data_IF_600696345194
#
_entry.id   IF_600696345194
#
_cell.length_a   1.000
_cell.length_b   1.000
_cell.length_c   1.000
_cell.angle_alpha   90.00
_cell.angle_beta   90.00
_cell.angle_gamma   90.00
#
_symmetry.space_group_name_H-M   'P 1'
#
loop_
_entity.id
_entity.type
_entity.pdbx_description
1 polymer ?
#
# COMPACT_ATOMS: atom_id res chain seq x y z
N UNK A 1 -0.25 -12.40 -24.59
CA UNK A 1 0.62 -11.61 -24.71
C UNK A 1 1.62 -11.35 -23.37
N UNK A 2 2.60 -12.04 -23.23
CA UNK A 2 3.12 -12.37 -21.69
C UNK A 2 3.44 -11.17 -21.06
N UNK A 3 3.01 -10.08 -19.96
CA UNK A 3 3.69 -9.41 -19.80
C UNK A 3 4.63 -9.25 -18.19
N UNK A 4 5.95 -9.82 -19.22
CA UNK A 4 6.67 -9.59 -18.00
C UNK A 4 7.02 -8.58 -16.73
N UNK A 5 6.73 -9.14 -15.71
CA UNK A 5 6.37 -7.75 -14.75
C UNK A 5 8.13 -7.85 -14.15
N UNK A 6 8.82 -6.62 -15.12
CA UNK A 6 10.37 -6.20 -14.32
C UNK A 6 9.56 -5.72 -12.87
N UNK A 7 9.47 -6.50 -11.84
CA UNK A 7 9.36 -5.78 -10.61
C UNK A 7 10.58 -5.50 -10.04
N UNK A 8 10.94 -3.98 -10.32
CA UNK A 8 11.48 -3.09 -9.34
C UNK A 8 10.95 -2.36 -8.92
N UNK A 9 11.22 -2.14 -7.40
CA UNK A 9 11.89 -1.34 -6.42
C UNK A 9 10.96 -1.89 -4.87
N UNK A 10 11.74 -2.42 -4.38
CA UNK A 10 11.23 -3.02 -3.07
C UNK A 10 11.43 -1.31 -1.84
N UNK A 11 10.30 -0.91 -1.31
CA UNK A 11 10.58 -0.29 0.01
C UNK A 11 10.11 -0.76 1.12
N UNK A 12 10.57 -1.29 2.15
CA UNK A 12 10.07 -1.83 3.35
C UNK A 12 10.01 -0.66 4.31
N UNK A 13 8.25 -0.65 5.20
CA UNK A 13 8.47 -0.96 6.58
C UNK A 13 7.34 -1.10 6.70
N UNK A 14 6.50 -1.55 8.33
CA UNK A 14 5.40 -1.78 8.58
C UNK A 14 4.54 -1.01 9.27
N UNK A 15 3.46 -0.90 9.08
CA UNK A 15 2.84 0.39 10.50
C UNK A 15 1.14 -0.01 10.00
N UNK A 16 0.28 0.32 11.41
CA UNK A 16 -1.05 0.08 11.71
C UNK A 16 -1.83 1.77 11.99
N UNK A 17 -2.73 2.03 10.79
CA UNK A 17 -3.23 3.42 11.64
C UNK A 17 -4.69 2.75 10.41
N UNK A 18 -5.71 4.07 10.68
CA UNK A 18 -7.24 3.63 10.48
C UNK A 18 -7.49 4.30 9.47
N UNK A 19 -6.70 5.14 8.49
CA UNK A 19 -7.60 5.37 7.02
C UNK A 19 -5.97 5.75 6.71
N UNK A 20 -6.78 6.35 4.77
CA UNK A 20 -5.43 6.69 3.84
C UNK A 20 -5.99 7.47 3.25
N UNK A 21 -5.28 8.52 2.16
CA UNK A 21 -5.57 9.29 1.44
C UNK A 21 -4.96 9.39 0.20
N UNK A 22 -5.70 9.05 -1.09
CA UNK A 22 -4.54 9.41 -2.11
C UNK A 22 -4.74 9.76 -2.97
N UNK A 23 -3.48 11.16 -2.48
CA UNK A 23 -2.84 12.26 -2.98
C UNK A 23 -2.32 12.31 -4.66
N UNK A 24 -2.53 10.99 -5.17
CA UNK A 24 -2.32 10.61 -6.33
C UNK A 24 -3.19 11.47 -7.55
N UNK A 25 -2.70 12.35 -8.29
CA UNK A 25 -3.34 12.36 -9.82
C UNK A 25 -4.39 11.20 -10.51
N UNK A 26 -4.35 10.50 -10.21
CA UNK A 26 -4.37 8.83 -11.02
C UNK A 26 -4.94 8.01 -9.66
N UNK A 27 -5.68 7.31 -10.16
CA UNK A 27 -6.52 5.81 -9.52
C UNK A 27 -5.62 5.30 -9.37
N UNK A 28 -5.23 4.67 -7.67
CA UNK A 28 -4.48 3.45 -7.28
C UNK A 28 -5.23 2.28 -6.91
N UNK A 29 -4.45 1.23 -6.67
CA UNK A 29 -5.32 0.02 -5.84
C UNK A 29 -4.32 0.12 -4.76
N UNK A 30 -5.26 0.25 -3.40
CA UNK A 30 -4.68 -0.11 -2.06
C UNK A 30 -4.42 -1.35 -1.82
N UNK A 31 -3.82 -1.72 -1.12
CA UNK A 31 -3.53 -3.18 -0.18
C UNK A 31 -4.43 -2.84 1.49
N UNK A 32 -5.65 -2.81 2.20
CA UNK A 32 -5.71 -2.86 3.08
C UNK A 32 -6.27 -3.91 3.86
N UNK A 33 -5.94 -3.60 4.77
CA UNK A 33 -6.52 -4.58 6.25
C UNK A 33 -7.80 -4.10 6.90
N UNK A 34 -8.59 -5.00 6.90
CA UNK A 34 -9.71 -4.50 7.82
C UNK A 34 -9.68 -4.87 9.53
N UNK A 35 -10.94 -4.27 10.27
CA UNK A 35 -10.36 -4.46 11.65
C UNK A 35 -11.24 -5.36 12.20
N UNK A 36 -11.40 -6.65 11.69
CA UNK A 36 -12.16 -7.97 12.08
C UNK A 36 -11.20 -8.73 12.81
N UNK A 37 -11.48 -10.05 13.48
CA UNK A 37 -10.57 -10.58 13.93
C UNK A 37 -9.85 -11.70 13.24
N UNK A 38 -10.26 -11.32 11.79
CA UNK A 38 -9.58 -12.45 11.53
C UNK A 38 -8.62 -11.44 10.23
N UNK A 39 -8.11 -10.48 10.48
CA UNK A 39 -6.97 -9.80 9.87
C UNK A 39 -7.04 -9.82 8.48
N UNK A 40 -8.34 -9.50 7.65
CA UNK A 40 -8.84 -9.59 6.14
C UNK A 40 -7.63 -8.50 5.16
N UNK A 41 -6.82 -9.13 4.78
CA UNK A 41 -6.28 -7.83 3.51
C UNK A 41 -7.14 -7.92 2.37
N UNK A 42 -7.18 -6.82 1.81
CA UNK A 42 -8.55 -6.24 0.66
C UNK A 42 -7.54 -5.17 -0.48
N UNK A 43 -7.50 -5.75 -1.54
CA UNK A 43 -7.13 -4.39 -2.56
C UNK A 43 -8.21 -3.90 -3.14
N UNK A 44 -8.44 -2.44 -2.92
CA UNK A 44 -9.76 -1.34 -3.04
C UNK A 44 -9.00 -0.71 -4.19
N UNK A 45 -9.78 -0.39 -5.49
CA UNK A 45 -9.22 0.19 -6.06
C UNK A 45 -10.20 2.11 -5.31
N UNK A 46 -8.95 2.85 -5.47
CA UNK A 46 -9.57 4.50 -4.74
C UNK A 46 -9.47 5.38 -6.06
N UNK A 47 -9.90 6.22 -5.81
CA UNK A 47 -9.93 7.51 -7.09
C UNK A 47 -9.02 8.53 -6.73
N UNK A 48 -8.43 9.24 -7.72
CA UNK A 48 -7.77 10.65 -7.39
C UNK A 48 -8.38 10.71 -5.97
N UNK A 49 -7.49 12.18 -5.53
CA UNK A 49 -7.81 12.90 -4.04
C UNK A 49 -9.06 12.41 -3.37
N UNK A 50 -9.03 11.17 -3.29
CA UNK A 50 -10.34 10.23 -2.48
C UNK A 50 -10.13 9.97 -1.13
N UNK A 51 -10.37 9.77 0.16
CA UNK A 51 -9.83 9.20 1.27
C UNK A 51 -10.53 7.82 1.27
N UNK A 52 -10.15 6.56 2.43
CA UNK A 52 -10.91 5.25 2.10
C UNK A 52 -10.30 5.00 3.42
N UNK A 53 -10.49 4.33 4.64
CA UNK A 53 -10.56 3.88 5.86
C UNK A 53 -9.93 2.30 5.56
N UNK A 54 -9.56 2.12 6.52
CA UNK A 54 -8.55 0.88 6.72
C UNK A 54 -7.46 0.88 6.81
N UNK A 55 -6.57 -0.24 7.64
CA UNK A 55 -5.04 -0.16 7.64
C UNK A 55 -4.17 -0.37 6.43
N UNK A 56 -3.81 0.45 6.22
CA UNK A 56 -2.87 0.83 4.99
C UNK A 56 -1.33 -0.05 5.17
N UNK A 57 -1.23 -0.89 3.85
CA UNK A 57 -0.26 -1.96 3.58
C UNK A 57 0.53 -1.60 2.44
N UNK A 58 -0.12 -1.13 1.69
CA UNK A 58 0.45 -0.75 0.60
C UNK A 58 -0.20 -0.33 -0.63
N UNK A 59 0.33 0.51 -1.62
CA UNK A 59 -0.49 0.58 -3.00
C UNK A 59 0.35 0.02 -4.46
N UNK A 60 -0.91 -0.08 -5.45
CA UNK A 60 -0.01 -0.21 -6.55
C UNK A 60 -0.37 1.28 -7.51
N UNK A 61 0.81 1.23 -8.88
CA UNK A 61 0.81 2.25 -9.43
C UNK A 61 0.15 1.87 -10.88
N UNK A 62 -0.41 2.57 -11.69
CA UNK A 62 -1.58 2.48 -12.92
C UNK A 62 -0.97 1.48 -13.99
N UNK A 63 0.27 1.18 -13.78
CA UNK A 63 1.06 0.28 -14.51
C UNK A 63 1.30 -0.62 -14.40
N UNK A 64 0.78 -0.96 -12.76
CA UNK A 64 1.24 -2.39 -11.99
C UNK A 64 2.16 -2.17 -11.24
N UNK A 65 2.95 -1.06 -10.96
CA UNK A 65 3.96 -1.02 -10.26
C UNK A 65 3.71 -0.69 -9.00
N UNK A 66 4.33 -1.73 -7.85
CA UNK A 66 3.61 -2.45 -6.35
C UNK A 66 4.66 -1.13 -5.57
N UNK A 67 3.88 -0.03 -5.08
CA UNK A 67 4.89 0.77 -3.99
C UNK A 67 4.02 0.87 -2.47
N UNK A 68 4.87 -0.57 -1.76
CA UNK A 68 4.90 -0.42 -0.03
C UNK A 68 5.00 0.74 0.35
N UNK A 69 3.90 1.27 1.14
CA UNK A 69 4.09 2.54 1.73
C UNK A 69 3.71 2.17 3.23
N UNK A 70 5.04 2.03 4.22
CA UNK A 70 5.10 2.46 5.30
C UNK A 70 4.84 3.97 6.20
N UNK A 71 4.17 3.83 6.67
CA UNK A 71 3.56 5.35 7.38
C UNK A 71 2.68 5.06 8.79
N UNK A 72 3.45 5.66 9.53
CA UNK A 72 2.72 6.18 10.79
C UNK A 72 1.77 7.40 11.09
N UNK A 73 0.76 7.42 11.32
CA UNK A 73 -0.02 8.65 11.19
C UNK A 73 -1.52 8.21 12.33
N UNK A 74 -1.69 9.46 12.92
CA UNK A 74 -2.43 9.75 13.97
C UNK A 74 -3.50 9.19 13.86
N UNK A 75 -4.19 9.69 12.62
CA UNK A 75 -5.83 9.08 11.88
C UNK A 75 -5.87 8.67 10.20
N UNK A 76 -5.04 9.35 10.01
CA UNK A 76 -4.73 8.97 7.58
C UNK A 76 -3.46 9.42 7.84
N UNK A 77 -3.25 8.69 7.09
CA UNK A 77 -1.95 8.70 5.66
C UNK A 77 -2.19 9.24 4.86
N UNK A 78 -1.81 10.76 4.18
CA UNK A 78 -2.05 10.90 3.10
C UNK A 78 -0.54 10.81 2.05
N UNK A 79 -0.66 10.49 0.98
CA UNK A 79 0.37 9.90 0.19
C UNK A 79 0.03 9.66 -1.13
N UNK A 80 1.33 10.38 -2.46
CA UNK A 80 1.01 10.56 -3.44
C UNK A 80 2.18 9.73 -4.10
N UNK A 81 1.78 9.01 -5.25
CA UNK A 81 2.69 8.40 -6.06
C UNK A 81 3.04 8.99 -7.48
N UNK A 82 3.94 8.97 -7.78
CA UNK A 82 4.51 9.63 -9.26
C UNK A 82 5.48 9.12 -9.59
N UNK A 83 5.51 9.35 -11.00
CA UNK A 83 6.97 8.55 -11.91
C UNK A 83 7.68 9.42 -12.22
N UNK A 84 9.21 9.75 -11.74
CA UNK A 84 10.40 10.34 -11.89
C UNK A 84 10.77 10.55 -12.96
N UNK A 85 11.62 11.69 -13.29
CA UNK A 85 12.69 11.85 -14.46
C UNK A 85 13.22 10.79 -15.22
N UNK A 86 13.34 9.73 -14.66
CA UNK A 86 14.34 8.40 -14.70
C UNK A 86 13.27 7.22 -15.26
N UNK A 87 11.49 7.56 -14.77
CA UNK A 87 10.90 6.59 -15.36
C UNK A 87 10.46 5.90 -14.09
N UNK A 88 11.05 5.89 -12.43
CA UNK A 88 10.91 5.15 -11.78
C UNK A 88 9.64 5.47 -10.98
N UNK A 89 8.78 4.56 -10.42
CA UNK A 89 7.59 5.19 -9.27
C UNK A 89 8.12 5.80 -8.22
N UNK A 90 8.28 6.64 -7.52
CA UNK A 90 8.55 7.60 -6.16
C UNK A 90 7.07 7.51 -5.50
N UNK A 91 7.79 7.51 -3.96
CA UNK A 91 6.22 8.02 -2.91
C UNK A 91 6.49 9.17 -2.31
N UNK A 92 5.92 9.54 -1.86
CA UNK A 92 5.25 10.07 -0.55
C UNK A 92 4.62 10.59 0.43
N UNK A 93 4.47 10.79 1.66
CA UNK A 93 3.64 11.03 2.26
C UNK A 93 3.59 12.59 2.71
N UNK A 94 2.55 12.59 2.07
CA UNK A 94 2.17 14.48 1.90
C UNK A 94 1.85 15.33 2.69
N UNK A 95 1.12 14.57 3.84
CA UNK A 95 0.57 15.66 5.22
C UNK A 95 2.19 15.71 6.46
N UNK A 96 2.06 16.54 6.51
CA UNK A 96 3.10 16.76 7.65
C UNK A 96 3.53 16.07 8.80
N UNK A 97 1.83 15.78 9.20
CA UNK A 97 1.66 14.86 10.97
C UNK A 97 2.61 13.75 10.94
N UNK A 98 1.70 12.94 9.53
CA UNK A 98 2.01 11.85 8.98
C UNK A 98 4.00 11.46 8.96
N UNK A 99 4.50 12.84 8.18
CA UNK A 99 5.99 12.39 8.22
C UNK A 99 6.33 12.18 9.35
N UNK A 100 6.03 13.45 9.99
CA UNK A 100 6.67 13.83 11.42
C UNK A 100 6.33 12.52 12.44
N UNK A 101 5.21 11.88 12.47
CA UNK A 101 5.35 10.35 13.44
C UNK A 101 5.69 9.39 12.80
N UNK A 102 5.61 9.44 10.85
CA UNK A 102 6.40 8.09 10.56
C UNK A 102 8.28 8.32 10.54
N UNK A 103 8.52 9.47 10.52
CA UNK A 103 9.54 9.83 10.68
C UNK A 103 10.61 9.13 12.47
N UNK A 104 9.79 9.61 13.03
CA UNK A 104 9.77 9.59 14.64
C UNK A 104 9.72 8.11 15.42
N UNK A 105 8.99 7.36 14.63
CA UNK A 105 8.55 6.03 14.77
C UNK A 105 9.78 5.29 14.07
N UNK A 106 9.91 5.44 12.90
CA UNK A 106 10.79 4.59 12.15
C UNK A 106 12.39 4.85 12.65
N UNK A 107 12.95 5.76 13.41
CA UNK A 107 13.63 6.39 14.29
C UNK A 107 14.24 5.51 15.60
N UNK A 108 12.41 5.42 16.12
CA UNK A 108 12.58 4.61 17.57
C UNK A 108 12.66 2.86 16.93
N UNK A 109 12.04 2.44 15.69
CA UNK A 109 12.45 1.48 15.70
C UNK A 109 14.17 0.96 15.20
N UNK A 110 14.52 1.82 14.53
CA UNK A 110 15.71 2.05 14.02
C UNK A 110 16.79 1.80 15.52
N UNK A 111 16.80 2.31 16.47
CA UNK A 111 17.00 2.17 17.81
C UNK A 111 16.90 0.77 18.48
N UNK A 112 15.77 0.41 18.44
CA UNK A 112 14.86 -1.14 18.84
C UNK A 112 16.08 -2.06 18.24
N UNK A 113 15.72 -1.63 16.95
CA UNK A 113 16.77 -3.19 15.72
C UNK A 113 18.40 -3.23 16.30
N UNK A 114 18.76 -2.00 16.57
CA UNK A 114 20.04 -2.23 16.87
C UNK A 114 20.42 -2.43 17.88
N UNK A 115 19.95 -2.17 19.07
CA UNK A 115 20.03 -2.08 20.64
C UNK A 115 19.16 -2.70 21.42
N UNK A 116 18.32 -3.43 21.25
CA UNK A 116 17.55 -3.94 22.09
C UNK A 116 17.40 -5.47 21.56
N UNK A 117 17.26 -5.83 20.60
CA UNK A 117 17.37 -7.35 20.01
C UNK A 117 17.62 -7.85 18.36
N UNK A 118 18.88 -7.73 18.05
CA UNK A 118 19.43 -8.21 16.82
C UNK A 118 18.43 -9.11 16.06
N UNK A 119 18.18 -9.97 17.07
CA UNK A 119 17.29 -11.28 16.24
C UNK A 119 16.00 -10.85 15.97
N UNK A 120 15.69 -9.56 16.79
CA UNK A 120 13.76 -8.97 16.17
C UNK A 120 14.05 -7.68 15.16
N UNK A 121 14.34 -8.59 14.12
CA UNK A 121 14.50 -7.69 12.99
C UNK A 121 13.17 -7.39 12.43
N UNK A 122 12.61 -6.19 12.77
CA UNK A 122 11.50 -5.80 12.47
C UNK A 122 11.80 -5.26 10.85
N UNK A 123 12.56 -5.04 10.59
CA UNK A 123 13.19 -4.92 9.00
C UNK A 123 13.36 -5.95 7.93
N UNK A 124 13.12 -7.42 8.97
CA UNK A 124 13.55 -7.91 7.88
C UNK A 124 12.42 -9.12 6.95
N UNK A 125 11.24 -8.47 7.13
CA UNK A 125 10.32 -8.94 6.16
C UNK A 125 10.66 -8.11 4.70
N UNK A 126 11.13 -9.45 3.80
CA UNK A 126 10.79 -8.90 1.95
C UNK A 126 12.23 -8.60 1.43
N UNK A 127 13.64 -8.88 2.15
CA UNK A 127 14.70 -9.66 1.10
C UNK A 127 13.88 -10.13 -0.04
N UNK A 128 13.93 -10.30 -1.23
CA UNK A 128 13.75 -10.96 -2.22
C UNK A 128 12.15 -11.03 -2.70
N UNK A 129 11.35 -10.50 -2.64
CA UNK A 129 9.77 -10.20 -2.87
C UNK A 129 9.55 -10.11 -4.42
N UNK A 130 10.37 -9.24 -4.90
CA UNK A 130 10.36 -9.15 -6.66
C UNK A 130 10.67 -10.99 -6.93
N UNK A 131 10.99 -11.98 -6.30
CA UNK A 131 11.17 -13.58 -6.65
C UNK A 131 9.73 -14.30 -6.74
N UNK A 132 9.78 -14.82 -7.82
CA UNK A 132 8.37 -15.97 -7.89
C UNK A 132 7.90 -16.73 -6.83
N UNK A 133 6.81 -16.40 -6.35
CA UNK A 133 6.09 -17.10 -5.38
C UNK A 133 5.97 -16.26 -3.66
N UNK A 134 6.15 -14.93 -4.27
CA UNK A 134 6.92 -14.33 -3.27
C UNK A 134 5.28 -13.62 -2.83
N UNK A 135 5.67 -12.45 -1.89
CA UNK A 135 4.27 -11.84 -1.21
C UNK A 135 4.10 -10.88 -1.99
N UNK A 136 5.11 -9.82 -2.50
CA UNK A 136 4.61 -8.83 -3.82
C UNK A 136 3.86 -9.79 -4.63
N UNK A 137 4.64 -10.86 -5.35
CA UNK A 137 3.78 -11.20 -6.64
C UNK A 137 2.75 -11.59 -6.27
N UNK A 138 2.32 -12.54 -5.43
CA UNK A 138 0.85 -13.00 -4.92
C UNK A 138 0.27 -11.86 -4.71
N UNK A 139 0.16 -11.05 -4.54
CA UNK A 139 -0.35 -9.53 -4.05
C UNK A 139 -0.48 -9.16 -5.21
N UNK A 140 -0.07 -9.19 -6.41
CA UNK A 140 -0.02 -8.55 -7.51
C UNK A 140 -1.62 -9.12 -8.59
N UNK A 141 -1.30 -10.78 -8.28
CA UNK A 141 -1.77 -11.50 -8.61
C UNK A 141 -3.35 -11.49 -8.31
N UNK A 142 -2.78 -11.59 -6.71
CA UNK A 142 -5.05 -11.35 -6.26
C UNK A 142 -5.80 -9.83 -6.08
N UNK A 143 -5.02 -8.73 -6.81
CA UNK A 143 -5.27 -7.76 -7.19
C UNK A 143 -5.85 -7.67 -8.72
N UNK A 144 -5.30 -8.42 -9.46
CA UNK A 144 -5.28 -8.64 -10.87
C UNK A 144 -6.73 -9.09 -11.14
N UNK A 145 -6.94 -10.42 -9.76
CA UNK A 145 -7.58 -11.23 -9.75
C UNK A 145 -9.19 -10.79 -9.05
N UNK A 146 -9.40 -9.74 -8.70
CA UNK A 146 -9.82 -9.14 -7.96
C UNK A 146 -10.65 -7.72 -9.02
N UNK A 147 -10.03 -7.61 -9.97
CA UNK A 147 -10.34 -6.63 -10.82
C UNK A 147 -10.32 -7.06 -11.97
N UNK A 148 -10.49 -8.90 -12.61
CA UNK A 148 -10.86 -9.52 -13.62
C UNK A 148 -9.79 -9.44 -14.88
N UNK A 149 -8.59 -9.22 -14.27
CA UNK A 149 -7.35 -8.65 -14.98
C UNK A 149 -7.24 -7.65 -15.85
N UNK A 150 -8.29 -6.75 -15.30
CA UNK A 150 -8.15 -5.35 -15.91
C UNK A 150 -7.33 -4.28 -15.52
N UNK A 151 -6.30 -3.36 -16.51
CA UNK A 151 -5.41 -2.34 -16.09
C UNK A 151 -6.36 -1.08 -16.14
N UNK A 152 -7.62 -1.18 -16.17
CA UNK A 152 -8.61 0.32 -16.60
C UNK A 152 -8.87 0.22 -15.19
N UNK A 153 -8.21 0.93 -14.01
CA UNK A 153 -8.51 1.40 -13.11
C UNK A 153 -9.65 1.94 -12.79
N UNK A 154 -10.18 2.85 -13.82
CA UNK A 154 -11.48 3.69 -13.50
C UNK A 154 -12.62 2.87 -13.98
N UNK A 155 -12.36 1.66 -15.27
CA UNK A 155 -13.12 0.69 -14.72
C UNK A 155 -13.92 -0.05 -13.81
N UNK A 156 -12.16 -0.56 -13.54
CA UNK A 156 -12.43 -1.59 -12.46
C UNK A 156 -13.21 -0.85 -11.02
N UNK A 157 -13.02 0.40 -10.65
CA UNK A 157 -13.59 1.16 -9.56
C UNK A 157 -14.84 0.98 -9.26
N UNK A 158 -15.63 0.96 -10.64
CA UNK A 158 -17.19 1.20 -11.18
C UNK A 158 -17.74 -0.25 -10.99
N UNK A 159 -17.01 -0.90 -10.96
CA UNK A 159 -17.43 -2.70 -10.39
C UNK A 159 -17.76 -2.87 -9.44
N UNK A 160 -19.27 -3.79 -9.07
CA UNK A 160 -19.94 -3.77 -7.39
C UNK A 160 -19.27 -4.54 -6.84
N UNK A 161 -18.53 -5.32 -7.22
CA UNK A 161 -17.71 -5.83 -5.98
C UNK A 161 -17.01 -4.62 -5.20
N UNK A 162 -15.64 -4.03 -6.16
CA UNK A 162 -15.15 -2.66 -5.09
C UNK A 162 -15.95 -1.93 -4.71
N UNK A 163 -17.40 -1.33 -4.96
CA UNK A 163 -18.26 -0.25 -4.24
C UNK A 163 -18.51 -0.83 -3.24
N UNK A 164 -19.35 -2.14 -3.38
CA UNK A 164 -19.39 -3.21 -1.98
C UNK A 164 -18.16 -2.96 -0.61
N UNK A 165 -17.13 -3.33 -1.74
CA UNK A 165 -15.99 -3.17 -0.93
C UNK A 165 -15.74 -2.41 -0.04
N UNK A 166 -15.54 -1.24 -0.45
CA UNK A 166 -15.19 0.53 0.37
C UNK A 166 -15.87 0.73 0.62
N UNK A 167 -17.52 0.37 0.74
CA UNK A 167 -18.74 0.78 1.51
C UNK A 167 -18.39 -0.41 3.00
N UNK A 168 -18.13 -1.76 2.93
CA UNK A 168 -17.85 -2.07 3.99
C UNK A 168 -16.44 -1.49 4.73
N UNK A 169 -15.10 -0.91 4.45
CA UNK A 169 -14.27 -0.71 4.63
C UNK A 169 -14.87 0.97 5.05
N UNK A 170 -15.56 1.75 4.78
CA UNK A 170 -16.20 2.89 5.15
C UNK A 170 -16.73 2.41 6.62
N UNK A 171 -16.99 1.28 6.38
CA UNK A 171 -18.15 1.63 7.79
C UNK A 171 -17.75 0.96 9.44
N UNK A 172 -16.46 0.55 9.42
CA UNK A 172 -15.36 -0.50 10.25
C UNK A 172 -15.35 0.01 11.67
N UNK A 173 -16.09 1.27 11.82
CA UNK A 173 -15.89 2.52 13.04
C UNK A 173 -14.98 1.99 14.40
#
# INVERSE_FOLDING_TARGET
MTVVLRMNIEFVVYVAFKGVINDTDDYVILRLEDREADYNLHNVVIAPHSKLRGKFDGAIFKDGTIVKVSAHAPAWVSFKLWRNKKGEVEYRITDIVSRVVDVTCNMIKYIENNIWDKNKDYSKVYLNQNLPGAELESWWESAMKDLKNSLDWKKSFKLENQKQLREKLAKTL
#
